data_IF_365739911958
#
_entry.id   IF_365739911958
#
_cell.length_a   1.000
_cell.length_b   1.000
_cell.length_c   1.000
_cell.angle_alpha   90.00
_cell.angle_beta   90.00
_cell.angle_gamma   90.00
#
_symmetry.space_group_name_H-M   'P 1'
#
loop_
_entity.id
_entity.type
_entity.pdbx_description
1 polymer ?
#
# COMPACT_ATOMS: atom_id res chain seq x y z
N UNK A 1 -9.09 -14.33 -8.93
CA UNK A 1 -8.48 -15.33 -8.22
C UNK A 1 -7.23 -14.42 -7.86
N UNK A 2 -7.01 -14.21 -6.93
CA UNK A 2 -5.20 -13.58 -7.04
C UNK A 2 -4.49 -14.51 -5.43
N UNK A 3 -4.09 -15.49 -5.82
CA UNK A 3 -4.32 -16.13 -4.30
C UNK A 3 -3.01 -16.88 -4.73
N UNK A 4 -1.82 -16.40 -4.60
CA UNK A 4 -0.39 -16.38 -4.32
C UNK A 4 0.26 -15.18 -3.65
N UNK A 5 1.53 -14.85 -2.89
CA UNK A 5 1.93 -14.24 -3.42
C UNK A 5 2.86 -13.98 -4.49
N UNK A 6 2.34 -14.15 -5.69
CA UNK A 6 3.11 -14.92 -6.83
C UNK A 6 2.40 -14.44 -8.25
N UNK A 7 1.66 -13.39 -8.16
CA UNK A 7 1.96 -12.48 -9.65
C UNK A 7 2.50 -11.45 -10.11
N UNK A 8 3.17 -11.46 -10.77
CA UNK A 8 4.26 -10.49 -11.58
C UNK A 8 3.04 -9.24 -11.42
N UNK A 9 3.66 -8.25 -10.48
CA UNK A 9 3.37 -7.38 -10.19
C UNK A 9 2.61 -6.49 -9.03
N UNK A 10 2.08 -7.14 -7.88
CA UNK A 10 1.72 -6.25 -6.89
C UNK A 10 2.55 -4.93 -5.98
N UNK A 11 3.97 -6.03 -6.06
CA UNK A 11 4.77 -4.68 -5.43
C UNK A 11 5.42 -3.95 -6.64
N UNK A 12 5.53 -4.49 -7.73
CA UNK A 12 5.70 -3.42 -8.65
C UNK A 12 4.50 -2.06 -8.83
N UNK A 13 3.50 -2.70 -8.85
CA UNK A 13 2.39 -1.73 -9.24
C UNK A 13 2.69 -0.87 -7.97
N UNK A 14 2.06 -1.40 -6.97
CA UNK A 14 1.82 -0.47 -5.59
C UNK A 14 3.21 0.59 -5.94
N UNK A 15 4.16 0.14 -6.27
CA UNK A 15 5.62 1.01 -6.09
C UNK A 15 5.84 1.64 -7.30
N UNK A 16 5.00 1.39 -8.62
CA UNK A 16 4.83 2.60 -9.93
C UNK A 16 3.72 3.55 -9.73
N UNK A 17 2.20 3.27 -8.77
CA UNK A 17 1.42 3.93 -8.23
C UNK A 17 2.33 4.84 -7.39
N UNK A 18 2.79 4.67 -6.29
CA UNK A 18 3.54 5.78 -5.19
C UNK A 18 4.45 6.19 -6.17
N UNK A 19 5.26 5.94 -7.00
CA UNK A 19 6.20 6.70 -7.51
C UNK A 19 5.58 7.51 -8.86
N UNK A 20 4.43 7.24 -9.53
CA UNK A 20 3.68 8.01 -9.73
C UNK A 20 2.86 9.16 -9.35
N UNK A 21 2.62 8.78 -8.55
CA UNK A 21 1.85 9.85 -7.43
C UNK A 21 3.17 10.86 -7.21
N UNK A 22 4.24 10.42 -6.24
CA UNK A 22 5.48 11.46 -6.84
C UNK A 22 5.73 12.19 -7.95
N UNK A 23 5.67 11.63 -8.66
CA UNK A 23 5.48 12.38 -9.93
C UNK A 23 4.82 13.24 -10.14
N UNK A 24 3.49 13.32 -9.64
CA UNK A 24 2.31 14.51 -10.00
C UNK A 24 2.64 15.30 -8.52
N UNK A 25 3.00 15.75 -7.36
CA UNK A 25 3.42 16.04 -6.95
C UNK A 25 2.28 15.84 -5.14
N UNK A 26 1.76 14.51 -5.47
CA UNK A 26 1.09 13.48 -4.27
C UNK A 26 1.82 12.75 -3.90
N UNK A 27 1.86 12.28 -2.40
CA UNK A 27 2.63 11.44 -1.95
C UNK A 27 1.27 10.44 -1.16
N UNK A 28 1.17 9.54 -1.44
CA UNK A 28 0.16 8.71 -0.58
C UNK A 28 1.19 7.49 0.28
N UNK A 29 0.43 6.77 1.53
CA UNK A 29 1.11 5.46 2.23
C UNK A 29 1.30 4.88 1.62
N UNK A 30 2.43 4.11 1.37
CA UNK A 30 2.38 2.82 1.08
C UNK A 30 2.74 1.75 2.40
N UNK A 31 2.52 0.60 1.99
CA UNK A 31 2.53 -0.15 2.79
C UNK A 31 2.79 -1.79 2.18
N UNK A 32 3.12 -2.73 2.85
CA UNK A 32 3.12 -3.68 2.98
C UNK A 32 2.60 -4.81 3.95
N UNK A 33 2.26 -6.25 3.76
CA UNK A 33 1.67 -6.75 4.72
C UNK A 33 1.76 -8.29 4.73
N UNK A 34 1.31 -9.15 5.41
CA UNK A 34 0.92 -10.48 5.14
C UNK A 34 -0.27 -10.75 6.13
N UNK A 35 -0.81 -12.13 5.74
CA UNK A 35 -1.54 -13.10 6.38
C UNK A 35 -1.33 -14.17 6.60
N UNK A 36 -1.42 -14.61 7.27
CA UNK A 36 -0.66 -15.75 7.94
C UNK A 36 -1.55 -17.00 7.82
N UNK A 37 -2.99 -16.84 7.10
CA UNK A 37 -3.64 -18.11 6.91
C UNK A 37 -4.80 -18.05 5.75
N UNK A 38 -4.51 -18.08 4.35
CA UNK A 38 -3.31 -19.07 4.04
C UNK A 38 -2.22 -18.08 3.77
N UNK A 39 -1.22 -18.26 4.42
CA UNK A 39 -0.13 -17.45 4.18
C UNK A 39 0.07 -16.72 2.66
N UNK A 40 -0.06 -15.00 2.56
CA UNK A 40 -0.54 -14.19 1.79
C UNK A 40 1.05 -13.17 1.90
N UNK A 41 2.14 -12.88 1.59
CA UNK A 41 2.25 -11.03 0.97
C UNK A 41 1.83 -10.85 0.26
N UNK A 42 0.86 -9.09 0.58
CA UNK A 42 0.60 -8.11 -0.01
C UNK A 42 1.48 -6.88 -0.04
N UNK A 43 0.96 -5.95 -1.24
CA UNK A 43 1.60 -4.52 -1.14
C UNK A 43 0.75 -3.61 -1.76
N UNK A 44 0.06 -2.76 -1.21
CA UNK A 44 -0.90 -1.81 -1.49
C UNK A 44 -0.65 0.08 -1.06
N UNK A 45 -1.60 0.51 -1.47
CA UNK A 45 -1.30 2.16 -1.31
C UNK A 45 -2.55 2.60 -0.35
N UNK A 46 -2.37 3.74 0.65
CA UNK A 46 -3.16 3.95 1.10
C UNK A 46 -3.76 5.86 1.03
N UNK A 47 -4.78 6.20 1.28
CA UNK A 47 -4.76 7.15 1.44
C UNK A 47 -6.04 7.99 2.33
N UNK A 48 -5.60 8.52 3.55
CA UNK A 48 -6.14 9.13 4.78
C UNK A 48 -6.72 7.44 5.62
N UNK A 49 -5.73 5.94 5.20
CA UNK A 49 -6.01 5.26 5.98
C UNK A 49 -6.92 4.78 5.27
N UNK A 50 -7.29 4.60 3.95
CA UNK A 50 -8.15 4.12 3.02
C UNK A 50 -7.30 3.00 1.65
N UNK A 51 -7.47 2.04 2.50
CA UNK A 51 -6.67 1.00 0.93
C UNK A 51 -6.98 1.03 -0.39
N UNK A 52 -6.31 1.55 -1.74
CA UNK A 52 -6.75 2.21 -2.82
C UNK A 52 -6.61 0.90 -3.98
N UNK A 53 -8.24 0.44 -4.39
CA UNK A 53 -8.03 -0.40 -5.66
C UNK A 53 -7.83 -1.66 -5.17
N UNK A 54 -8.20 -2.02 -3.48
CA UNK A 54 -7.78 -3.05 -2.81
C UNK A 54 -9.14 -3.86 -2.55
N UNK A 55 -9.46 -5.12 -2.71
CA UNK A 55 -10.32 -5.85 -2.14
C UNK A 55 -11.11 -5.60 -0.67
N UNK A 56 -11.85 -6.08 0.06
CA UNK A 56 -12.04 -6.32 1.45
C UNK A 56 -10.92 -7.37 1.88
N UNK A 57 -10.20 -7.96 1.32
CA UNK A 57 -9.79 -8.68 1.65
C UNK A 57 -8.52 -7.82 2.11
N UNK A 58 -8.09 -7.32 1.85
CA UNK A 58 -6.91 -6.32 2.28
C UNK A 58 -6.74 -6.38 3.95
N UNK A 59 -7.85 -5.83 4.24
CA UNK A 59 -8.21 -5.59 5.99
C UNK A 59 -7.70 -7.05 6.77
N UNK A 60 -7.46 -7.66 5.77
CA UNK A 60 -7.18 -9.41 6.73
C UNK A 60 -5.46 -9.35 7.08
N UNK A 61 -4.59 -8.28 5.93
CA UNK A 61 -3.37 -8.36 6.32
C UNK A 61 -2.87 -7.49 7.43
N UNK A 62 -1.95 -7.95 8.08
CA UNK A 62 -0.87 -7.64 9.41
C UNK A 62 -0.20 -7.12 8.54
N UNK A 63 -0.01 -5.16 8.63
CA UNK A 63 0.66 -4.37 8.11
C UNK A 63 2.22 -4.89 8.99
N UNK A 64 3.12 -4.88 8.00
CA UNK A 64 4.77 -4.76 8.07
C UNK A 64 5.52 -3.99 8.04
N UNK A 65 5.03 -3.16 7.40
CA UNK A 65 5.96 -2.06 6.65
C UNK A 65 5.17 -0.80 6.46
N UNK A 66 5.38 0.27 6.65
CA UNK A 66 4.46 1.48 5.95
C UNK A 66 5.55 2.69 6.05
N UNK A 67 5.42 3.35 4.61
CA UNK A 67 6.00 4.46 4.99
C UNK A 67 5.20 5.66 4.43
N UNK A 68 5.29 6.33 5.39
CA UNK A 68 3.94 7.42 5.29
C UNK A 68 4.33 8.42 4.89
N UNK A 69 3.26 9.32 4.43
CA UNK A 69 3.16 10.34 3.53
C UNK A 69 3.90 11.25 4.06
N UNK A 70 5.40 12.04 3.72
CA UNK A 70 5.61 12.95 4.39
C UNK A 70 4.85 14.32 4.22
N UNK A 71 4.03 14.38 5.59
CA UNK A 71 3.47 15.37 5.42
C UNK A 71 4.65 16.86 5.16
N UNK A 72 4.48 17.16 4.04
CA UNK A 72 4.81 18.54 3.97
C UNK A 72 4.42 19.26 4.92
N UNK A 73 5.04 19.78 6.03
CA UNK A 73 5.44 20.85 7.01
C UNK A 73 3.82 21.00 7.31
N UNK A 74 2.68 20.78 8.25
CA UNK A 74 2.48 21.34 8.50
C UNK A 74 2.43 21.38 10.00
N UNK A 75 3.22 22.28 10.22
CA UNK A 75 3.19 23.45 11.66
C UNK A 75 1.89 23.50 11.67
N UNK A 76 0.90 23.22 11.99
CA UNK A 76 -0.56 24.38 12.52
C UNK A 76 0.54 24.71 13.59
N UNK A 77 0.06 26.02 13.86
CA UNK A 77 0.22 27.29 14.98
C UNK A 77 -0.49 26.88 16.17
#
# INVERSE_FOLDING_TARGET
MSSKCAGQGCLQRSVATVLLCRARGHWPDWCTGVRTQPFRAHAWVEVAGCPVGEGEDVQYFQTLMRVPAATGDRRDS
#
